data_IF_207880338092
#
_entry.id   IF_207880338092
#
_cell.length_a   1.000
_cell.length_b   1.000
_cell.length_c   1.000
_cell.angle_alpha   90.00
_cell.angle_beta   90.00
_cell.angle_gamma   90.00
#
_symmetry.space_group_name_H-M   'P 1'
#
loop_
_entity.id
_entity.type
_entity.pdbx_description
1 polymer ?
#
# COMPACT_ATOMS: atom_id res chain seq x y z
N UNK A 1 -64.39 14.87 -58.35
CA UNK A 1 -65.34 15.22 -57.49
C UNK A 1 -65.24 14.50 -55.98
N UNK A 2 -64.88 15.95 -54.79
CA UNK A 2 -65.60 15.46 -53.50
C UNK A 2 -65.01 14.37 -52.80
N UNK A 3 -64.88 13.74 -51.41
CA UNK A 3 -64.51 14.48 -50.84
C UNK A 3 -63.96 13.32 -49.67
N UNK A 4 -62.61 13.47 -48.86
CA UNK A 4 -62.29 13.48 -47.14
C UNK A 4 -63.34 12.00 -46.35
N UNK A 5 -62.24 12.01 -45.60
CA UNK A 5 -62.10 11.30 -44.46
C UNK A 5 -62.38 9.38 -44.24
N UNK A 6 -61.74 9.01 -43.15
CA UNK A 6 -60.68 9.23 -41.94
C UNK A 6 -59.97 8.13 -41.88
N UNK A 7 -59.09 8.67 -40.78
CA UNK A 7 -57.50 8.29 -40.68
C UNK A 7 -57.76 7.23 -39.45
N UNK A 8 -57.16 5.89 -39.12
CA UNK A 8 -56.46 4.92 -38.23
C UNK A 8 -55.05 4.19 -38.62
N UNK A 9 -54.16 4.89 -37.98
CA UNK A 9 -53.06 4.15 -38.40
C UNK A 9 -52.91 3.20 -36.66
N UNK A 10 -52.84 2.47 -36.31
CA UNK A 10 -52.61 2.39 -34.86
C UNK A 10 -51.03 2.97 -34.39
N UNK A 11 -50.11 3.63 -34.28
CA UNK A 11 -49.08 3.48 -33.84
C UNK A 11 -48.72 3.26 -32.52
N UNK A 12 -47.93 2.23 -32.23
CA UNK A 12 -47.44 1.68 -31.04
C UNK A 12 -46.15 2.92 -30.83
N UNK A 13 -45.98 3.78 -30.31
CA UNK A 13 -45.23 4.71 -29.85
C UNK A 13 -44.17 4.22 -28.59
N UNK A 14 -43.58 3.23 -28.20
CA UNK A 14 -42.37 3.31 -27.46
C UNK A 14 -42.18 4.74 -26.60
N UNK A 15 -42.78 4.68 -25.44
CA UNK A 15 -42.32 6.07 -24.13
C UNK A 15 -41.41 5.66 -23.73
N UNK A 16 -40.46 6.05 -24.19
CA UNK A 16 -39.00 6.55 -22.75
C UNK A 16 -39.92 6.87 -21.90
N UNK A 17 -40.02 6.16 -20.30
CA UNK A 17 -39.85 6.61 -19.37
C UNK A 17 -38.66 6.37 -18.98
N UNK A 18 -38.14 7.64 -18.49
CA UNK A 18 -36.66 7.92 -17.90
C UNK A 18 -37.04 7.96 -16.13
N UNK A 19 -36.39 6.57 -15.67
CA UNK A 19 -36.63 6.10 -14.31
C UNK A 19 -35.07 6.33 -13.68
N UNK A 20 -34.58 7.68 -13.84
CA UNK A 20 -33.63 7.40 -12.52
C UNK A 20 -33.67 7.51 -11.23
N UNK A 21 -32.69 6.55 -10.79
CA UNK A 21 -32.52 6.22 -9.46
C UNK A 21 -32.55 4.99 -9.31
N UNK A 22 -31.59 4.33 -9.35
CA UNK A 22 -30.81 3.15 -7.95
C UNK A 22 -29.45 2.84 -8.70
N UNK A 23 -28.28 4.06 -8.14
CA UNK A 23 -26.81 3.32 -8.36
C UNK A 23 -26.14 2.24 -7.66
N UNK A 24 -26.66 1.03 -8.13
CA UNK A 24 -26.08 0.02 -7.59
C UNK A 24 -24.81 -0.04 -7.85
N UNK A 25 -23.80 0.61 -7.14
CA UNK A 25 -22.27 0.05 -6.79
C UNK A 25 -22.02 -0.76 -7.70
N UNK A 26 -22.02 -1.50 -8.58
CA UNK A 26 -20.80 -2.62 -9.20
C UNK A 26 -19.76 -2.28 -8.95
N UNK A 27 -18.71 -2.72 -7.57
CA UNK A 27 -17.61 -3.06 -7.52
C UNK A 27 -17.00 -3.73 -7.89
N UNK A 28 -16.73 -3.43 -9.22
CA UNK A 28 -15.70 -4.41 -10.19
C UNK A 28 -14.92 -4.96 -9.38
N UNK A 29 -14.76 -6.48 -8.61
CA UNK A 29 -13.73 -7.11 -8.68
C UNK A 29 -12.66 -7.32 -9.26
N UNK A 30 -11.00 -6.95 -9.13
CA UNK A 30 -10.56 -7.58 -9.72
C UNK A 30 -10.71 -8.60 -10.61
N UNK A 31 -10.74 -8.77 -11.81
CA UNK A 31 -10.85 -10.43 -12.65
C UNK A 31 -9.58 -11.14 -12.17
N UNK A 32 -10.17 -12.37 -11.95
CA UNK A 32 -9.90 -13.28 -10.99
C UNK A 32 -8.52 -13.76 -11.62
N UNK A 33 -7.85 -13.30 -12.80
CA UNK A 33 -6.21 -13.44 -13.95
C UNK A 33 -5.39 -12.59 -12.96
N UNK A 34 -5.71 -11.61 -12.11
CA UNK A 34 -5.28 -10.47 -11.34
C UNK A 34 -4.45 -11.03 -10.10
N UNK A 35 -5.37 -12.01 -9.15
CA UNK A 35 -4.70 -12.60 -8.02
C UNK A 35 -3.46 -13.15 -8.13
N UNK A 36 -2.92 -13.01 -7.05
CA UNK A 36 -1.66 -13.48 -6.66
C UNK A 36 -1.83 -15.32 -6.08
N UNK A 37 -2.09 -16.30 -6.91
CA UNK A 37 -2.01 -17.36 -6.06
C UNK A 37 -0.65 -17.71 -5.02
N UNK A 38 -1.50 -17.77 -3.42
CA UNK A 38 -0.31 -18.40 -2.92
C UNK A 38 0.11 -19.92 -3.27
N UNK A 39 1.27 -19.89 -2.90
CA UNK A 39 2.44 -21.30 -3.19
C UNK A 39 2.07 -21.97 -1.98
N UNK A 40 2.14 -23.52 -1.94
CA UNK A 40 2.32 -24.12 -0.54
C UNK A 40 2.83 -23.88 0.63
N UNK A 41 3.43 -22.93 0.53
CA UNK A 41 4.85 -22.53 1.12
C UNK A 41 3.87 -21.02 2.02
N UNK A 42 3.12 -20.87 1.30
CA UNK A 42 2.33 -19.51 2.43
C UNK A 42 1.60 -20.48 4.00
N UNK A 43 1.93 -21.36 4.08
CA UNK A 43 1.58 -22.30 5.40
C UNK A 43 2.05 -22.37 6.42
N UNK A 44 3.73 -21.75 6.27
CA UNK A 44 4.88 -22.13 7.18
C UNK A 44 4.42 -20.80 7.98
N UNK A 45 3.82 -20.81 9.10
CA UNK A 45 3.68 -19.15 9.59
C UNK A 45 3.12 -19.11 11.16
N UNK A 46 2.88 -20.13 11.76
CA UNK A 46 1.95 -21.25 13.12
C UNK A 46 2.35 -20.76 14.79
N UNK A 47 3.88 -21.90 14.31
CA UNK A 47 3.92 -22.25 15.63
C UNK A 47 5.35 -21.77 16.06
N UNK A 48 6.15 -20.91 15.81
CA UNK A 48 7.73 -20.64 16.41
C UNK A 48 8.29 -19.67 16.58
N UNK A 49 7.62 -18.85 16.36
CA UNK A 49 8.27 -17.19 16.62
C UNK A 49 7.07 -16.29 17.29
N UNK A 50 6.03 -16.02 17.83
CA UNK A 50 5.84 -15.50 19.16
C UNK A 50 6.35 -14.39 19.31
N UNK A 51 5.62 -13.30 19.25
CA UNK A 51 6.53 -11.61 19.49
C UNK A 51 7.29 -11.11 18.55
N UNK A 52 7.80 -11.87 17.28
CA UNK A 52 8.54 -11.23 16.40
C UNK A 52 7.49 -10.23 15.86
N UNK A 53 6.73 -11.22 14.83
CA UNK A 53 6.10 -10.29 13.97
C UNK A 53 4.39 -10.75 14.22
N UNK A 54 3.21 -9.55 13.66
CA UNK A 54 1.66 -9.83 13.56
C UNK A 54 1.29 -10.43 12.10
N UNK A 55 0.65 -11.71 12.22
CA UNK A 55 0.17 -12.19 11.34
C UNK A 55 -1.58 -11.81 11.27
N UNK A 56 -1.70 -10.99 9.62
CA UNK A 56 -3.29 -10.63 9.78
C UNK A 56 -3.72 -11.26 8.91
N UNK A 57 -5.07 -12.11 9.40
CA UNK A 57 -6.38 -13.02 8.18
C UNK A 57 -7.27 -12.03 8.32
N UNK A 58 -8.02 -12.57 6.93
CA UNK A 58 -8.76 -12.29 7.15
C UNK A 58 -9.91 -13.63 7.67
N UNK A 59 -11.39 -12.82 8.11
CA UNK A 59 -12.11 -13.39 9.18
C UNK A 59 -13.07 -14.63 7.98
N UNK A 60 -13.10 -14.40 7.19
CA UNK A 60 -13.99 -15.39 6.41
C UNK A 60 -13.64 -16.34 5.76
N UNK A 61 -12.51 -15.89 5.17
CA UNK A 61 -11.70 -17.05 4.18
C UNK A 61 -10.26 -17.56 4.82
N UNK A 62 -9.94 -17.01 6.61
CA UNK A 62 -8.71 -17.39 6.63
C UNK A 62 -7.24 -17.44 6.19
N UNK A 63 -7.49 -16.79 4.78
CA UNK A 63 -6.03 -16.51 4.42
C UNK A 63 -5.32 -14.95 4.63
N UNK A 64 -4.10 -15.18 4.84
CA UNK A 64 -2.99 -14.24 5.40
C UNK A 64 -3.54 -13.10 4.27
N UNK A 65 -3.53 -12.05 4.91
CA UNK A 65 -3.62 -10.69 4.27
C UNK A 65 -2.98 -9.41 4.63
N UNK A 66 -2.03 -9.62 5.52
CA UNK A 66 -0.61 -8.85 5.79
C UNK A 66 -0.22 -9.07 7.01
N UNK A 67 1.10 -8.45 7.36
CA UNK A 67 1.90 -8.95 8.45
C UNK A 67 2.50 -7.90 9.27
N UNK A 68 2.43 -7.68 10.23
CA UNK A 68 3.57 -6.22 10.71
C UNK A 68 4.60 -7.03 11.64
N UNK A 69 5.07 -5.45 11.90
CA UNK A 69 6.30 -5.69 13.32
C UNK A 69 6.31 -4.18 13.69
N UNK A 70 7.08 -3.91 14.71
CA UNK A 70 7.09 -2.74 15.35
C UNK A 70 8.83 -2.98 15.92
N UNK A 71 9.50 -1.46 15.43
CA UNK A 71 10.66 -0.78 15.88
C UNK A 71 10.96 0.22 16.95
N UNK A 72 10.90 -0.46 18.46
CA UNK A 72 11.10 0.11 19.12
C UNK A 72 12.27 0.81 20.11
N UNK A 73 13.14 1.33 20.21
CA UNK A 73 14.64 2.17 20.96
C UNK A 73 14.29 1.45 22.46
N UNK A 74 15.89 1.18 22.30
CA UNK A 74 17.20 2.50 22.00
C UNK A 74 17.48 1.77 20.71
N UNK A 75 17.23 2.13 19.77
CA UNK A 75 18.54 1.75 18.20
C UNK A 75 19.22 3.04 17.35
N UNK A 76 19.88 3.14 16.35
CA UNK A 76 20.28 3.72 15.30
C UNK A 76 18.84 4.48 14.59
N UNK A 77 17.35 4.08 14.80
CA UNK A 77 16.22 4.49 14.30
C UNK A 77 15.68 4.83 14.89
N UNK A 78 15.39 4.77 16.47
CA UNK A 78 14.55 5.46 17.39
C UNK A 78 15.74 5.76 18.48
N UNK A 79 16.23 6.49 18.81
CA UNK A 79 17.53 6.66 19.49
C UNK A 79 17.11 6.93 20.85
N UNK A 80 15.55 6.99 21.46
CA UNK A 80 15.13 6.31 23.04
C UNK A 80 14.86 5.43 23.14
N UNK A 81 14.85 4.86 24.42
CA UNK A 81 14.07 4.08 25.05
C UNK A 81 12.72 4.25 25.20
N UNK A 82 12.19 3.64 24.97
CA UNK A 82 10.43 3.65 25.51
C UNK A 82 9.94 3.44 26.78
N UNK A 83 9.49 4.37 27.43
CA UNK A 83 9.44 4.36 28.67
C UNK A 83 8.71 3.24 29.54
N UNK A 84 7.46 2.90 28.39
CA UNK A 84 6.49 1.68 28.92
C UNK A 84 6.33 1.19 27.72
N UNK A 85 6.06 -0.18 27.92
CA UNK A 85 5.33 -0.50 26.26
C UNK A 85 4.18 -0.11 25.67
N UNK A 86 4.62 0.37 24.08
CA UNK A 86 3.56 1.06 23.48
C UNK A 86 3.71 2.77 23.77
N UNK A 87 4.22 2.87 25.27
CA UNK A 87 4.13 4.71 24.94
C UNK A 87 5.70 4.83 24.39
N UNK A 88 5.95 6.42 23.94
CA UNK A 88 6.88 6.97 23.29
C UNK A 88 7.37 6.49 21.87
N UNK A 89 8.20 7.05 21.57
CA UNK A 89 8.71 6.75 20.11
C UNK A 89 8.92 5.28 19.29
N UNK A 90 8.11 5.45 18.74
CA UNK A 90 8.33 4.19 17.76
C UNK A 90 7.87 4.22 16.10
N UNK A 91 8.69 3.23 15.21
CA UNK A 91 8.27 3.27 13.60
C UNK A 91 7.69 1.61 13.42
N UNK A 92 6.25 1.94 13.08
CA UNK A 92 5.23 0.16 12.38
C UNK A 92 5.85 0.28 11.52
N UNK A 93 5.96 -1.13 10.99
CA UNK A 93 6.07 -1.65 9.48
C UNK A 93 4.92 -2.30 9.38
N UNK A 94 3.55 -2.15 8.46
CA UNK A 94 2.50 -2.93 8.04
C UNK A 94 2.53 -3.40 6.66
N UNK A 95 2.94 -4.68 6.46
CA UNK A 95 2.87 -5.21 5.05
C UNK A 95 1.37 -5.48 4.49
N UNK A 96 0.54 -4.80 3.59
CA UNK A 96 -0.59 -5.13 3.62
C UNK A 96 -0.97 -5.43 2.19
N UNK A 97 -2.00 -6.35 1.70
CA UNK A 97 -1.98 -7.19 0.85
C UNK A 97 -3.72 -7.91 0.44
N UNK A 98 -4.73 -6.68 0.88
CA UNK A 98 -5.98 -7.25 0.99
C UNK A 98 -6.36 -7.61 -0.41
N UNK A 99 -7.22 -8.74 0.01
CA UNK A 99 -8.26 -9.41 -1.04
C UNK A 99 -7.30 -10.30 -1.92
N UNK A 100 -5.78 -10.22 -1.72
CA UNK A 100 -4.84 -10.49 -2.25
C UNK A 100 -4.56 -9.85 -4.02
N UNK A 101 -5.60 -8.98 -4.35
CA UNK A 101 -5.15 -8.19 -5.52
C UNK A 101 -4.15 -7.43 -5.45
N UNK A 102 -3.17 -7.76 -7.04
CA UNK A 102 -2.16 -6.76 -6.90
C UNK A 102 -2.18 -5.35 -6.55
N UNK A 103 -3.16 -4.68 -6.69
CA UNK A 103 -3.61 -3.20 -6.46
C UNK A 103 -3.57 -2.53 -5.28
N UNK A 104 -3.57 -3.44 -3.89
CA UNK A 104 -3.36 -3.45 -2.47
C UNK A 104 -2.29 -4.03 -2.11
N UNK A 105 -1.13 -4.15 -2.58
CA UNK A 105 0.21 -4.91 -1.96
C UNK A 105 0.72 -3.41 -1.91
N UNK A 106 1.55 -3.35 -0.89
CA UNK A 106 1.87 -1.79 -0.07
C UNK A 106 2.63 -2.26 1.00
N UNK A 107 3.89 -1.38 1.33
CA UNK A 107 4.03 -1.31 2.50
C UNK A 107 3.53 0.18 3.10
N UNK A 108 3.40 0.07 4.50
CA UNK A 108 2.50 1.46 4.99
C UNK A 108 3.96 1.43 6.42
N UNK A 109 4.34 2.49 6.30
CA UNK A 109 5.51 3.23 7.43
C UNK A 109 4.95 3.78 8.16
N UNK A 110 4.48 3.66 9.94
CA UNK A 110 4.28 4.99 10.15
C UNK A 110 5.22 4.74 11.28
N UNK A 111 5.43 6.44 11.23
CA UNK A 111 6.37 7.09 12.71
C UNK A 111 5.61 7.78 13.31
N UNK A 112 5.97 7.01 15.03
CA UNK A 112 5.25 7.53 15.97
C UNK A 112 6.54 8.64 16.85
N UNK A 113 6.22 9.90 16.82
CA UNK A 113 7.23 10.64 17.50
C UNK A 113 6.92 10.54 19.02
N UNK A 114 5.29 10.46 18.93
CA UNK A 114 5.24 10.59 20.75
C UNK A 114 3.84 9.46 20.89
N UNK A 115 3.30 9.30 21.55
CA UNK A 115 1.92 8.85 22.18
C UNK A 115 0.94 9.00 20.81
N UNK A 116 0.97 10.73 21.16
CA UNK A 116 -0.19 11.39 20.24
C UNK A 116 -0.10 10.85 18.64
N UNK A 117 -1.63 10.31 18.53
CA UNK A 117 -2.15 9.52 17.23
C UNK A 117 -2.06 10.58 16.12
N UNK A 118 -2.35 12.11 16.54
CA UNK A 118 -2.49 13.66 15.72
C UNK A 118 -0.79 13.85 14.98
N UNK A 119 0.37 13.26 15.84
CA UNK A 119 1.72 13.35 15.57
C UNK A 119 2.22 12.56 14.53
N UNK A 120 1.08 11.10 14.05
CA UNK A 120 1.73 10.32 13.12
C UNK A 120 2.17 10.80 11.83
N UNK A 121 3.63 10.59 11.60
CA UNK A 121 3.61 10.60 10.14
C UNK A 121 3.80 9.25 8.84
N UNK A 122 3.05 8.91 8.06
CA UNK A 122 2.47 8.13 7.36
C UNK A 122 3.26 7.89 6.28
N UNK A 123 4.07 6.96 5.89
CA UNK A 123 4.80 6.38 3.96
C UNK A 123 3.90 5.58 3.95
N UNK A 124 3.53 5.37 2.83
CA UNK A 124 2.95 4.25 1.98
C UNK A 124 3.43 4.06 0.98
N UNK A 125 4.64 2.96 0.74
CA UNK A 125 5.29 2.16 -0.77
C UNK A 125 4.64 1.42 -1.07
N UNK A 126 4.74 1.31 -2.12
CA UNK A 126 4.17 0.78 -3.47
C UNK A 126 5.28 -0.07 -4.42
N UNK A 127 5.92 -1.17 -4.52
CA UNK A 127 7.32 -1.45 -5.16
C UNK A 127 6.30 -2.27 -6.50
N UNK A 128 7.29 -2.23 -7.77
CA UNK A 128 6.95 -2.91 -8.62
C UNK A 128 8.28 -3.36 -9.41
N UNK A 129 8.15 -4.53 -10.43
CA UNK A 129 6.87 -5.37 -10.78
C UNK A 129 6.60 -6.03 -9.44
N UNK A 130 5.18 -6.26 -9.46
CA UNK A 130 4.40 -6.67 -8.23
C UNK A 130 4.33 -8.20 -9.08
N UNK A 131 5.37 -9.58 -8.67
CA UNK A 131 5.54 -10.59 -9.15
C UNK A 131 4.74 -11.52 -8.34
N UNK A 132 4.99 -11.06 -6.32
CA UNK A 132 4.98 -12.22 -5.16
C UNK A 132 3.84 -10.92 -4.39
N UNK A 133 3.06 -12.11 -3.46
CA UNK A 133 2.92 -11.31 -2.08
C UNK A 133 4.07 -11.26 -1.31
N UNK A 134 3.85 -9.88 -0.81
CA UNK A 134 4.98 -9.65 0.35
C UNK A 134 4.78 -11.07 1.30
N UNK A 135 5.94 -11.60 1.75
CA UNK A 135 6.27 -12.90 2.53
C UNK A 135 6.87 -12.37 3.75
N UNK A 136 7.20 -12.74 4.49
CA UNK A 136 8.06 -12.88 5.88
C UNK A 136 8.32 -14.26 6.64
N UNK A 137 10.02 -14.10 6.62
CA UNK A 137 10.59 -15.72 7.30
C UNK A 137 11.55 -14.91 8.74
N UNK A 138 11.38 -15.40 9.49
CA UNK A 138 12.27 -15.61 10.40
C UNK A 138 13.30 -16.74 10.41
N UNK A 139 15.02 -16.20 10.59
CA UNK A 139 15.95 -17.34 10.97
C UNK A 139 16.18 -18.39 11.83
N UNK A 140 16.88 -18.93 12.49
CA UNK A 140 16.70 -20.27 13.29
C UNK A 140 16.77 -19.02 14.65
N UNK A 141 15.89 -19.64 16.06
CA UNK A 141 16.51 -19.64 17.01
C UNK A 141 17.71 -19.19 17.56
N UNK A 142 17.87 -17.49 18.51
CA UNK A 142 19.30 -17.30 19.04
C UNK A 142 19.87 -16.66 17.75
N UNK A 143 19.64 -16.51 16.50
CA UNK A 143 20.05 -16.02 15.43
C UNK A 143 18.81 -15.19 14.55
N UNK A 144 18.21 -14.59 15.55
CA UNK A 144 17.00 -14.19 14.55
C UNK A 144 17.44 -13.32 13.62
N UNK A 145 16.69 -12.97 12.28
CA UNK A 145 16.92 -12.47 11.29
C UNK A 145 15.83 -12.53 10.52
N UNK A 146 14.82 -11.37 10.31
CA UNK A 146 13.71 -11.57 9.56
C UNK A 146 13.97 -10.81 8.30
N UNK A 147 13.89 -11.82 7.36
CA UNK A 147 13.33 -11.60 5.86
C UNK A 147 12.30 -11.26 5.71
N UNK A 148 12.16 -10.01 4.80
CA UNK A 148 10.55 -9.87 4.22
C UNK A 148 11.17 -9.66 2.83
N UNK A 149 10.12 -10.66 2.38
CA UNK A 149 10.13 -10.51 0.67
C UNK A 149 9.20 -9.19 0.11
N UNK A 150 9.85 -8.53 -0.93
CA UNK A 150 8.99 -7.56 -1.33
C UNK A 150 8.30 -7.90 -2.40
N UNK A 151 7.37 -7.41 -3.11
CA UNK A 151 6.59 -7.66 -4.33
C UNK A 151 6.88 -7.83 -5.53
N UNK A 152 8.67 -7.33 -5.54
CA UNK A 152 9.00 -7.18 -6.01
C UNK A 152 10.35 -8.72 -6.27
N UNK A 153 10.50 -10.04 -5.06
CA UNK A 153 11.07 -10.75 -5.23
C UNK A 153 12.05 -10.45 -4.59
N UNK A 154 12.57 -9.18 -4.02
CA UNK A 154 13.72 -8.39 -3.85
C UNK A 154 13.36 -8.66 -2.04
N UNK A 155 14.50 -9.44 -1.53
CA UNK A 155 14.55 -9.91 0.06
C UNK A 155 15.15 -8.48 0.68
N UNK A 156 14.62 -7.96 2.19
CA UNK A 156 14.84 -6.94 2.79
C UNK A 156 15.34 -7.53 4.01
N UNK A 157 16.00 -7.42 5.12
CA UNK A 157 16.95 -8.18 6.04
C UNK A 157 16.47 -7.03 6.98
N UNK A 158 15.88 -7.74 8.25
CA UNK A 158 15.89 -6.66 9.61
C UNK A 158 16.10 -7.47 10.63
N UNK A 159 17.04 -6.82 11.55
CA UNK A 159 17.90 -7.39 12.86
C UNK A 159 16.47 -7.71 13.80
N UNK A 160 16.00 -9.32 14.59
CA UNK A 160 15.04 -9.89 14.46
C UNK A 160 14.55 -9.15 16.02
N UNK A 161 15.59 -8.87 16.94
CA UNK A 161 15.77 -7.96 17.92
C UNK A 161 15.02 -6.94 17.82
N UNK A 162 16.24 -5.65 17.44
CA UNK A 162 15.63 -4.09 16.76
C UNK A 162 15.08 -3.80 16.24
N UNK A 163 14.30 -5.19 15.10
CA UNK A 163 13.54 -4.66 13.84
C UNK A 163 14.41 -3.23 13.11
N UNK A 164 15.37 -3.18 13.24
CA UNK A 164 16.57 -2.78 12.08
C UNK A 164 16.49 -3.07 11.08
N UNK A 165 16.42 -2.26 9.83
CA UNK A 165 17.18 -2.83 8.46
C UNK A 165 18.58 -3.25 8.59
N UNK A 166 18.81 -4.26 8.29
CA UNK A 166 20.16 -4.53 8.20
C UNK A 166 20.59 -4.92 6.73
N UNK A 167 20.10 -4.98 5.62
CA UNK A 167 20.37 -5.32 4.19
C UNK A 167 19.36 -5.46 3.25
N UNK A 168 19.59 -5.53 2.00
CA UNK A 168 18.52 -5.79 0.91
C UNK A 168 18.49 -4.63 -0.04
N UNK A 169 17.19 -4.60 -0.44
CA UNK A 169 16.46 -3.87 -1.32
C UNK A 169 15.53 -2.72 -0.27
N UNK A 170 16.04 -2.56 0.46
CA UNK A 170 15.50 -1.42 1.41
C UNK A 170 16.56 -1.05 2.75
N UNK A 171 16.81 0.58 2.78
CA UNK A 171 17.55 1.00 3.64
C UNK A 171 17.14 2.27 4.39
N UNK A 172 17.52 2.31 5.68
CA UNK A 172 16.65 3.16 6.44
C UNK A 172 18.15 4.20 6.50
N UNK A 173 17.28 5.25 6.15
CA UNK A 173 19.00 6.24 5.90
C UNK A 173 19.26 8.02 6.79
N UNK A 174 17.84 7.65 8.08
CA UNK A 174 18.12 8.33 9.24
C UNK A 174 16.89 7.86 10.33
N UNK A 175 17.42 8.60 11.44
CA UNK A 175 16.20 8.06 12.99
C UNK A 175 15.13 8.84 12.25
N UNK A 176 13.72 8.47 13.09
CA UNK A 176 12.57 9.34 13.53
C UNK A 176 13.02 10.97 13.73
N UNK A 177 12.40 12.00 13.16
CA UNK A 177 12.28 13.22 13.19
C UNK A 177 11.24 13.28 14.31
N UNK A 178 11.80 13.68 15.34
CA UNK A 178 11.18 13.90 17.21
C UNK A 178 11.23 15.59 17.48
N UNK A 179 11.51 16.48 16.10
CA UNK A 179 11.84 17.99 16.28
C UNK A 179 10.32 18.41 17.04
N UNK A 180 10.13 19.62 17.63
CA UNK A 180 8.96 20.40 18.55
C UNK A 180 8.02 20.85 17.26
N UNK A 181 8.54 21.03 16.21
CA UNK A 181 7.56 21.89 15.21
C UNK A 181 7.50 20.02 14.32
N UNK A 182 6.21 19.70 14.41
CA UNK A 182 5.54 18.73 13.93
C UNK A 182 5.05 18.96 12.41
N UNK A 183 5.00 20.26 11.94
CA UNK A 183 5.36 20.54 10.78
C UNK A 183 6.27 20.46 9.63
N UNK A 184 7.22 20.52 10.52
CA UNK A 184 8.70 20.41 9.78
C UNK A 184 9.91 19.32 10.04
N UNK A 185 9.26 18.37 10.80
CA UNK A 185 9.74 16.76 10.77
C UNK A 185 9.50 16.54 9.44
N UNK A 186 10.57 15.56 9.04
CA UNK A 186 10.76 14.37 8.19
C UNK A 186 10.41 13.33 8.30
N UNK A 187 9.55 13.01 7.35
CA UNK A 187 8.64 11.31 6.92
C UNK A 187 10.08 10.20 7.05
N UNK A 188 9.88 8.97 7.31
CA UNK A 188 10.27 7.80 7.22
C UNK A 188 11.52 8.25 6.36
N UNK A 189 12.44 7.50 6.53
CA UNK A 189 14.33 7.85 6.18
C UNK A 189 14.50 6.62 5.17
N UNK A 190 13.39 6.33 4.39
CA UNK A 190 13.58 4.75 3.63
C UNK A 190 13.77 4.99 2.25
N UNK A 191 15.05 4.68 1.92
CA UNK A 191 15.70 4.60 0.38
C UNK A 191 15.36 3.35 -0.33
N UNK A 192 14.76 3.16 -1.45
CA UNK A 192 14.59 2.05 -2.06
C UNK A 192 16.20 1.64 -3.24
N UNK A 193 16.98 0.71 -2.78
CA UNK A 193 18.09 0.13 -3.77
C UNK A 193 17.71 -1.17 -4.42
N UNK A 194 16.01 -1.19 -4.97
CA UNK A 194 16.41 -2.33 -5.59
C UNK A 194 16.40 -2.04 -7.28
N UNK A 195 16.35 -3.26 -8.10
CA UNK A 195 16.07 -3.08 -9.57
C UNK A 195 14.85 -2.61 -9.94
N UNK A 196 13.88 -2.32 -8.95
CA UNK A 196 12.59 -2.49 -9.49
C UNK A 196 12.35 -0.78 -9.30
N UNK A 197 10.78 -0.76 -9.05
CA UNK A 197 10.61 0.52 -9.12
C UNK A 197 9.63 0.83 -7.66
N UNK A 198 9.93 1.96 -6.60
CA UNK A 198 8.98 2.67 -5.53
C UNK A 198 8.27 3.96 -6.05
N UNK A 199 6.58 3.90 -5.48
CA UNK A 199 6.13 4.84 -5.17
C UNK A 199 5.88 4.79 -4.18
N UNK A 200 6.22 6.15 -3.59
CA UNK A 200 6.27 6.66 -2.08
C UNK A 200 5.49 7.86 -2.07
N UNK A 201 3.75 7.80 -1.22
CA UNK A 201 3.54 8.95 -0.55
C UNK A 201 3.19 8.71 1.06
N UNK A 202 3.20 10.62 1.24
CA UNK A 202 3.67 11.09 2.46
C UNK A 202 2.84 11.68 3.09
N UNK A 203 2.14 11.43 4.20
CA UNK A 203 1.53 12.18 4.90
C UNK A 203 1.03 12.14 6.21
N UNK A 204 1.01 13.53 7.07
CA UNK A 204 0.85 13.62 8.70
C UNK A 204 -0.81 13.56 8.88
N UNK A 205 -1.33 13.03 9.54
CA UNK A 205 -2.91 12.64 10.56
C UNK A 205 -3.90 12.38 9.89
N UNK A 206 -3.32 12.00 8.20
CA UNK A 206 -4.39 11.40 7.42
C UNK A 206 -4.27 10.34 6.67
N UNK A 207 -4.82 9.87 5.63
CA UNK A 207 -4.46 8.82 4.96
C UNK A 207 -3.45 9.84 3.54
N UNK A 208 -2.02 9.27 3.19
CA UNK A 208 -1.11 9.65 2.37
C UNK A 208 -1.69 9.32 0.92
N UNK A 209 -3.08 8.82 0.49
CA UNK A 209 -3.49 8.50 -0.66
C UNK A 209 -4.46 9.44 -1.33
N UNK A 210 -4.46 10.60 -0.63
CA UNK A 210 -5.39 12.03 -0.67
C UNK A 210 -4.96 12.93 -1.03
N UNK A 211 -5.45 13.93 -1.54
CA UNK A 211 -4.80 15.07 -1.37
C UNK A 211 -3.19 15.56 -1.52
N UNK A 212 -2.60 14.80 -2.33
CA UNK A 212 -0.86 15.16 -1.84
C UNK A 212 -0.38 14.98 -3.47
N UNK A 213 1.05 14.60 -2.81
CA UNK A 213 2.11 14.19 -4.42
C UNK A 213 2.76 12.73 -3.92
N UNK A 214 2.81 12.06 -5.05
CA UNK A 214 3.70 10.76 -4.96
C UNK A 214 5.19 11.32 -5.74
N UNK A 215 6.08 10.35 -4.81
CA UNK A 215 7.22 10.68 -5.58
C UNK A 215 7.64 8.94 -5.85
N UNK A 216 7.85 8.78 -7.57
CA UNK A 216 8.33 7.80 -8.06
C UNK A 216 10.24 7.57 -8.23
N UNK A 217 10.47 6.68 -7.79
CA UNK A 217 11.95 6.47 -8.07
C UNK A 217 12.25 5.04 -8.68
N UNK A 218 13.35 5.42 -9.64
CA UNK A 218 14.15 3.82 -9.98
C UNK A 218 15.69 4.52 -10.12
N UNK A 219 15.96 4.31 -9.66
CA UNK A 219 17.43 4.94 -9.46
C UNK A 219 17.64 6.47 -9.84
N UNK A 220 17.22 6.42 -10.76
CA UNK A 220 17.65 8.07 -12.19
C UNK A 220 16.40 9.41 -10.99
N UNK A 221 16.07 10.39 -11.86
CA UNK A 221 15.83 11.39 -11.12
C UNK A 221 14.55 11.15 -11.10
N UNK A 222 13.63 10.99 -9.70
CA UNK A 222 12.55 11.28 -9.11
C UNK A 222 11.13 11.94 -10.16
N UNK A 223 10.21 11.32 -10.48
CA UNK A 223 9.17 11.56 -10.67
C UNK A 223 8.39 12.14 -9.64
N UNK A 224 7.39 13.50 -9.50
CA UNK A 224 6.90 13.81 -8.72
C UNK A 224 5.13 13.96 -9.50
N UNK A 225 4.44 13.26 -8.96
CA UNK A 225 3.32 13.42 -9.51
C UNK A 225 1.89 14.12 -8.68
N UNK A 226 0.63 14.28 -9.02
CA UNK A 226 -0.44 14.43 -8.05
C UNK A 226 -0.69 13.03 -7.73
N UNK A 227 -1.11 12.76 -6.28
CA UNK A 227 -1.58 11.30 -6.16
C UNK A 227 -3.57 10.74 -6.93
N UNK A 228 -3.72 11.81 -6.89
CA UNK A 228 -5.32 11.99 -7.66
C UNK A 228 -4.54 11.35 -8.78
N UNK A 229 -3.87 11.33 -9.37
CA UNK A 229 -3.55 10.29 -10.35
C UNK A 229 -2.95 8.70 -10.54
N UNK A 230 -3.04 8.45 -9.39
CA UNK A 230 -2.72 7.10 -9.05
C UNK A 230 -3.40 6.58 -8.09
N UNK A 231 -4.42 7.01 -6.96
CA UNK A 231 -5.41 6.72 -6.53
C UNK A 231 -6.74 7.05 -6.90
N UNK A 232 -7.75 6.18 -6.91
CA UNK A 232 -9.32 6.74 -6.52
C UNK A 232 -9.31 7.48 -5.81
N UNK A 233 -9.57 8.76 -5.17
CA UNK A 233 -10.10 9.49 -3.94
C UNK A 233 -11.97 9.82 -4.08
N UNK A 234 -12.53 8.76 -4.40
CA UNK A 234 -13.37 8.96 -4.98
C UNK A 234 -14.38 8.55 -3.81
N UNK A 235 -15.41 10.18 -2.79
CA UNK A 235 -15.70 9.46 -1.70
C UNK A 235 -16.60 8.64 -1.37
N UNK A 236 -17.68 7.65 -2.38
CA UNK A 236 -17.93 6.96 -2.44
C UNK A 236 -17.55 5.36 -3.04
N UNK A 237 -16.37 5.57 -2.95
CA UNK A 237 -15.11 3.81 -3.16
C UNK A 237 -14.26 3.91 -2.68
N UNK A 238 -13.60 2.87 -2.47
CA UNK A 238 -12.51 2.36 -1.85
C UNK A 238 -11.39 3.17 -2.21
N UNK A 239 -10.17 3.18 -1.38
CA UNK A 239 -8.97 3.79 -2.01
C UNK A 239 -8.46 3.26 -2.55
N UNK A 240 -8.18 2.97 -3.95
CA UNK A 240 -7.58 2.02 -4.64
C UNK A 240 -6.62 2.41 -5.52
N UNK A 241 -5.59 1.44 -5.84
CA UNK A 241 -4.43 2.15 -7.26
C UNK A 241 -5.31 2.00 -8.28
N UNK A 242 -5.08 2.96 -8.92
CA UNK A 242 -5.90 3.14 -10.51
C UNK A 242 -5.07 1.85 -11.37
N UNK A 243 -3.92 1.42 -11.32
CA UNK A 243 -3.75 0.44 -12.35
C UNK A 243 -3.59 -0.51 -12.21
N UNK A 244 -4.19 -2.12 -12.27
CA UNK A 244 -4.39 -3.14 -12.04
C UNK A 244 -3.41 -4.09 -12.59
N UNK A 245 -2.86 -4.00 -13.40
CA UNK A 245 -1.36 -4.09 -13.61
C UNK A 245 -0.15 -3.59 -13.90
N UNK A 246 0.71 -4.16 -14.34
CA UNK A 246 2.26 -3.41 -14.10
C UNK A 246 2.60 -2.40 -15.34
N UNK A 247 2.08 -3.38 -16.51
CA UNK A 247 1.80 -2.87 -17.40
C UNK A 247 1.15 -1.81 -17.72
N UNK A 248 0.15 -1.45 -17.32
CA UNK A 248 -0.77 -0.50 -17.47
C UNK A 248 0.07 0.68 -16.86
N UNK A 249 0.27 0.45 -15.52
CA UNK A 249 0.72 1.46 -15.15
C UNK A 249 2.71 1.81 -15.47
N UNK A 250 3.35 1.32 -16.08
CA UNK A 250 4.36 1.84 -16.81
C UNK A 250 3.84 1.69 -17.92
N UNK A 251 2.97 1.90 -18.79
CA UNK A 251 2.54 2.71 -19.88
C UNK A 251 1.97 4.09 -19.50
N UNK A 252 1.52 4.46 -18.37
CA UNK A 252 1.41 5.68 -17.64
C UNK A 252 2.80 6.30 -17.37
N UNK A 253 3.79 5.74 -16.75
CA UNK A 253 4.80 6.54 -16.50
C UNK A 253 5.84 6.72 -17.68
N UNK A 254 5.49 5.87 -18.34
CA UNK A 254 6.31 6.29 -19.82
C UNK A 254 5.81 7.69 -20.30
N UNK A 255 4.03 7.85 -20.33
CA UNK A 255 3.35 8.76 -20.85
C UNK A 255 3.89 10.61 -19.87
N UNK A 256 3.90 10.05 -18.13
CA UNK A 256 4.01 11.22 -17.72
C UNK A 256 5.01 11.21 -17.12
N UNK A 257 5.78 10.92 -16.47
CA UNK A 257 6.80 10.38 -16.27
C UNK A 257 8.51 10.40 -16.94
N UNK A 258 8.19 10.07 -18.33
CA UNK A 258 8.75 10.24 -19.73
C UNK A 258 10.27 8.96 -18.91
N UNK A 259 9.74 7.95 -18.39
CA UNK A 259 10.38 6.95 -17.83
C UNK A 259 10.63 5.66 -18.76
N UNK A 260 11.45 5.53 -18.75
CA UNK A 260 12.15 3.76 -19.44
C UNK A 260 12.48 2.66 -18.13
N UNK A 261 12.30 1.41 -18.83
CA UNK A 261 12.33 0.32 -17.89
C UNK A 261 13.04 -0.78 -19.08
#
# INVERSE_FOLDING_TARGET
MHKSKSVSLLGLAFALQINAAHGQSISVAAPDSDRIEANEQDTLTRSVLEGLYDVRSNRDSQKVVGFSFRNGGPNRIIPFEEPEEGAGPKREFHFEFKDRARQDIQLRVTDFPTEFGSQRMETYLYFFPRLNLPAIEASEPGHETLKVTLPTGEAVFFDGKSKVMTGGALVETFPIDMGPDRFKRKFCGIQYKGTGLMLRVDRRGNDPRIDTVATIQNGAKPCIIPASLLFNQSEKAHLEFLYPTDDAFREFLQKQCKMTF
#
